data_IF_232176452172
#
_entry.id   IF_232176452172
#
_cell.length_a   1.000
_cell.length_b   1.000
_cell.length_c   1.000
_cell.angle_alpha   90.00
_cell.angle_beta   90.00
_cell.angle_gamma   90.00
#
_symmetry.space_group_name_H-M   'P 1'
#
loop_
_entity.id
_entity.type
_entity.pdbx_description
1 polymer ?
#
# COMPACT_ATOMS: atom_id res chain seq x y z
N UNK A 1 -51.29 45.29 11.82
CA UNK A 1 -51.22 44.16 11.01
C UNK A 1 -50.12 43.19 10.16
N UNK A 2 -49.06 44.88 9.35
CA UNK A 2 -48.45 44.03 8.22
C UNK A 2 -46.98 44.17 8.88
N UNK A 3 -46.67 44.14 9.92
CA UNK A 3 -45.38 44.13 10.56
C UNK A 3 -45.18 42.17 11.53
N UNK A 4 -46.39 42.00 12.21
CA UNK A 4 -46.64 40.52 12.51
C UNK A 4 -46.52 39.72 11.30
N UNK A 5 -46.87 40.04 9.91
CA UNK A 5 -46.55 39.45 9.10
C UNK A 5 -45.67 39.13 8.06
N UNK A 6 -44.82 40.32 8.44
CA UNK A 6 -43.52 40.40 7.61
C UNK A 6 -42.83 39.76 8.46
N UNK A 7 -42.60 40.00 9.72
CA UNK A 7 -41.89 39.21 10.94
C UNK A 7 -42.06 37.42 10.65
N UNK A 8 -43.32 36.82 10.58
CA UNK A 8 -43.74 35.35 9.53
C UNK A 8 -42.94 35.08 8.59
N UNK A 9 -43.13 35.49 7.36
CA UNK A 9 -42.97 35.08 6.26
C UNK A 9 -41.04 35.70 6.63
N UNK A 10 -40.36 36.26 7.60
CA UNK A 10 -38.57 36.41 7.31
C UNK A 10 -38.87 35.11 8.14
N UNK A 11 -39.56 34.51 9.21
CA UNK A 11 -38.99 33.17 10.10
C UNK A 11 -39.55 32.08 9.00
N UNK A 12 -40.17 31.90 8.27
CA UNK A 12 -40.27 30.76 7.09
C UNK A 12 -39.51 30.80 6.41
N UNK A 13 -38.67 32.15 5.90
CA UNK A 13 -37.94 31.75 4.68
C UNK A 13 -36.54 32.01 5.30
N UNK A 14 -36.37 32.06 6.60
CA UNK A 14 -35.02 31.80 7.55
C UNK A 14 -34.91 30.04 7.83
N UNK A 15 -36.29 29.39 8.19
CA UNK A 15 -36.09 28.15 7.90
C UNK A 15 -35.99 27.61 7.06
N UNK A 16 -36.30 28.22 5.81
CA UNK A 16 -36.32 27.36 4.32
C UNK A 16 -34.93 27.81 4.12
N UNK A 17 -34.62 28.87 4.12
CA UNK A 17 -32.48 28.78 4.09
C UNK A 17 -32.31 27.93 4.54
N UNK A 18 -31.93 27.47 6.20
CA UNK A 18 -31.30 26.53 7.03
C UNK A 18 -31.62 25.10 6.55
N UNK A 19 -32.93 24.75 5.99
CA UNK A 19 -33.11 23.42 5.61
C UNK A 19 -32.36 22.91 4.31
N UNK A 20 -32.03 24.83 3.43
CA UNK A 20 -31.01 24.33 2.40
C UNK A 20 -29.87 24.10 2.32
N UNK A 21 -29.34 24.85 3.56
CA UNK A 21 -28.06 24.85 3.59
C UNK A 21 -27.32 23.52 4.68
N UNK A 22 -28.24 22.88 5.48
CA UNK A 22 -28.30 21.97 5.64
C UNK A 22 -28.62 20.35 4.87
N UNK A 23 -29.11 21.01 3.73
CA UNK A 23 -29.43 19.71 2.67
C UNK A 23 -27.68 19.91 1.89
N UNK A 24 -27.82 20.97 1.29
CA UNK A 24 -26.50 21.27 0.99
C UNK A 24 -25.37 20.97 1.67
N UNK A 25 -24.87 20.79 2.94
CA UNK A 25 -23.84 20.35 3.36
C UNK A 25 -23.76 18.83 3.29
N UNK A 26 -24.90 18.19 3.36
CA UNK A 26 -24.92 16.61 3.18
C UNK A 26 -24.62 16.05 1.98
N UNK A 27 -25.06 16.85 0.95
CA UNK A 27 -24.86 16.87 -0.52
C UNK A 27 -23.13 16.81 -0.70
N UNK A 28 -22.49 18.20 -0.44
CA UNK A 28 -21.46 18.07 0.13
C UNK A 28 -20.49 16.99 0.53
N UNK A 29 -20.83 16.62 1.79
CA UNK A 29 -20.45 15.55 2.36
C UNK A 29 -20.41 14.21 1.72
N UNK A 30 -21.52 13.73 1.02
CA UNK A 30 -21.82 12.46 0.16
C UNK A 30 -20.62 12.38 -0.77
N UNK A 31 -20.74 13.60 -2.18
CA UNK A 31 -20.76 14.11 -3.02
C UNK A 31 -18.43 13.60 -2.87
N UNK A 32 -18.20 14.43 -1.51
CA UNK A 32 -16.83 14.31 -1.42
C UNK A 32 -16.28 12.73 -1.00
N UNK A 33 -17.45 12.17 -0.48
CA UNK A 33 -17.00 10.86 0.40
C UNK A 33 -17.29 9.82 -0.97
N UNK A 34 -17.94 9.79 -1.83
CA UNK A 34 -17.80 8.91 -3.31
C UNK A 34 -16.61 9.39 -3.98
N UNK A 35 -16.48 10.80 -3.87
CA UNK A 35 -15.07 11.15 -4.98
C UNK A 35 -13.73 9.85 -3.97
N UNK A 36 -13.37 9.74 -2.65
CA UNK A 36 -13.12 9.50 -1.67
C UNK A 36 -12.61 8.15 -1.95
N UNK A 37 -14.08 7.54 -2.33
CA UNK A 37 -14.62 5.63 -2.48
C UNK A 37 -14.11 5.57 -3.61
N UNK A 38 -14.21 6.61 -5.43
CA UNK A 38 -13.88 6.38 -6.12
C UNK A 38 -11.90 6.29 -6.43
N UNK A 39 -11.64 7.26 -5.95
CA UNK A 39 -10.13 7.50 -5.48
C UNK A 39 -9.52 6.22 -5.09
N UNK A 40 -10.01 5.23 -4.43
CA UNK A 40 -9.10 3.91 -3.14
C UNK A 40 -9.92 2.88 -4.31
N UNK A 41 -11.06 2.81 -4.76
CA UNK A 41 -11.68 1.33 -5.05
C UNK A 41 -10.68 0.93 -6.57
N UNK A 42 -9.68 1.35 -6.70
CA UNK A 42 -8.70 1.21 -7.93
C UNK A 42 -7.68 0.36 -6.89
N UNK A 43 -7.51 1.08 -5.92
CA UNK A 43 -6.54 0.87 -4.94
C UNK A 43 -6.85 -1.26 -4.84
N UNK A 44 -7.96 -0.42 -4.41
CA UNK A 44 -8.64 -2.02 -3.77
C UNK A 44 -8.55 -2.81 -4.51
N UNK A 45 -9.30 -2.58 -5.70
CA UNK A 45 -8.60 -3.95 -6.51
C UNK A 45 -7.56 -4.62 -7.35
N UNK A 46 -6.29 -3.65 -7.05
CA UNK A 46 -4.77 -3.50 -7.31
C UNK A 46 -4.38 -4.23 -5.99
N UNK A 47 -4.71 -4.65 -4.60
CA UNK A 47 -4.48 -4.99 -3.69
C UNK A 47 -4.91 -6.41 -3.55
N UNK A 48 -6.47 -7.11 -4.05
CA UNK A 48 -6.85 -8.40 -4.27
C UNK A 48 -5.48 -8.62 -5.38
N UNK A 49 -5.62 -8.17 -6.46
CA UNK A 49 -4.69 -8.72 -7.71
C UNK A 49 -3.15 -9.16 -6.77
N UNK A 50 -2.55 -8.24 -6.08
CA UNK A 50 -1.47 -8.35 -5.52
C UNK A 50 -1.46 -9.22 -4.65
N UNK A 51 -2.28 -9.59 -4.28
CA UNK A 51 -2.81 -10.74 -2.71
C UNK A 51 -2.76 -11.87 -3.71
N UNK A 52 -3.61 -12.00 -4.64
CA UNK A 52 -3.69 -13.46 -5.37
C UNK A 52 -2.04 -13.74 -5.94
N UNK A 53 -1.55 -13.00 -6.79
CA UNK A 53 0.09 -13.32 -7.15
C UNK A 53 0.82 -13.47 -5.59
N UNK A 54 1.21 -13.01 -4.71
CA UNK A 54 1.77 -13.35 -3.57
C UNK A 54 1.21 -14.57 -3.05
N UNK A 55 0.22 -15.29 -2.87
CA UNK A 55 -0.29 -16.39 -2.81
C UNK A 55 -0.17 -17.54 -3.51
N UNK A 56 -0.39 -17.50 -5.23
CA UNK A 56 0.39 -17.80 -5.79
C UNK A 56 1.73 -18.45 -6.16
N UNK A 57 2.38 -17.32 -5.69
CA UNK A 57 3.71 -17.34 -5.45
C UNK A 57 4.44 -18.34 -4.35
N UNK A 58 3.74 -18.05 -3.08
CA UNK A 58 3.67 -18.42 -1.85
C UNK A 58 3.90 -20.29 -2.24
N UNK A 59 2.63 -20.83 -2.49
CA UNK A 59 2.15 -21.83 -3.17
C UNK A 59 3.49 -22.43 -3.89
N UNK A 60 4.30 -21.69 -5.32
CA UNK A 60 5.26 -21.95 -5.82
C UNK A 60 6.16 -22.92 -5.12
N UNK A 61 6.73 -21.53 -4.07
CA UNK A 61 7.90 -22.17 -3.00
C UNK A 61 7.62 -22.69 -2.10
N UNK A 62 6.50 -23.39 -1.57
CA UNK A 62 6.63 -24.07 -0.32
C UNK A 62 6.16 -25.54 -1.79
N UNK A 63 5.47 -25.83 -3.21
CA UNK A 63 6.07 -27.27 -3.98
C UNK A 63 7.46 -27.17 -4.18
N UNK A 64 8.31 -26.20 -4.91
CA UNK A 64 9.43 -26.08 -4.87
C UNK A 64 10.51 -26.42 -3.66
N UNK A 65 10.24 -25.90 -2.12
CA UNK A 65 10.66 -26.61 -0.99
C UNK A 65 10.39 -27.99 -0.63
N UNK A 66 9.46 -27.91 -0.80
CA UNK A 66 9.28 -29.90 -1.07
C UNK A 66 10.01 -30.74 -1.75
N UNK A 67 10.40 -30.20 -3.07
CA UNK A 67 10.71 -31.08 -4.46
C UNK A 67 12.70 -30.60 -3.72
N UNK A 68 13.03 -29.74 -2.88
CA UNK A 68 14.53 -29.33 -3.09
C UNK A 68 14.72 -29.46 -1.29
N UNK A 69 14.61 -29.89 -0.57
CA UNK A 69 14.30 -30.34 0.89
C UNK A 69 16.24 -30.67 1.22
N UNK A 70 16.55 -31.73 0.07
CA UNK A 70 17.73 -32.15 0.22
C UNK A 70 19.21 -31.31 0.26
N UNK A 71 18.29 -29.88 -0.55
CA UNK A 71 19.60 -29.24 -0.44
C UNK A 71 19.37 -28.25 0.34
N UNK A 72 20.35 -27.94 1.37
CA UNK A 72 19.72 -26.97 2.01
C UNK A 72 19.85 -25.47 2.20
N UNK A 73 20.80 -25.21 0.83
CA UNK A 73 21.51 -23.84 0.16
C UNK A 73 20.38 -23.54 -0.30
N UNK A 74 19.43 -24.15 -0.85
CA UNK A 74 18.17 -23.75 -2.16
C UNK A 74 16.77 -23.19 -1.05
N UNK A 75 16.97 -24.83 0.25
CA UNK A 75 15.84 -24.61 1.04
C UNK A 75 15.86 -23.01 2.03
N UNK A 76 16.97 -23.00 2.31
CA UNK A 76 17.09 -21.39 2.93
C UNK A 76 16.95 -20.22 2.30
N UNK A 77 17.24 -20.54 1.31
CA UNK A 77 16.62 -19.00 -0.20
C UNK A 77 15.14 -18.72 -0.27
N UNK A 78 14.94 -20.24 -0.41
CA UNK A 78 12.99 -20.58 -0.41
C UNK A 78 12.45 -20.09 0.95
N UNK A 79 12.84 -20.28 1.61
CA UNK A 79 12.13 -20.14 2.99
C UNK A 79 12.79 -18.68 3.38
N UNK A 80 13.43 -17.77 3.14
CA UNK A 80 13.65 -16.22 3.10
C UNK A 80 12.57 -15.92 2.24
N UNK A 81 12.44 -16.53 1.25
CA UNK A 81 11.24 -15.68 0.42
C UNK A 81 10.33 -15.82 0.73
N UNK A 82 9.60 -17.12 1.28
CA UNK A 82 8.54 -17.70 1.49
C UNK A 82 8.10 -16.51 2.73
N UNK A 83 8.77 -16.27 3.54
CA UNK A 83 8.95 -15.21 4.70
C UNK A 83 8.08 -13.42 4.24
N UNK A 84 9.03 -13.33 3.33
CA UNK A 84 9.00 -11.80 2.53
C UNK A 84 7.50 -11.92 1.71
N UNK A 85 7.03 -12.70 1.25
CA UNK A 85 5.43 -12.56 0.41
C UNK A 85 4.77 -13.18 1.48
N UNK A 86 4.82 -13.65 2.57
CA UNK A 86 4.22 -13.56 3.90
C UNK A 86 3.42 -12.20 4.80
N UNK A 87 4.97 -11.66 4.84
CA UNK A 87 4.95 -10.01 5.21
C UNK A 87 4.11 -9.46 4.08
N UNK A 88 4.51 -8.95 3.07
CA UNK A 88 3.68 -8.54 1.80
C UNK A 88 2.09 -8.89 2.01
N UNK A 89 1.76 -10.08 1.93
CA UNK A 89 0.41 -10.47 2.46
C UNK A 89 -0.25 -10.15 3.20
N UNK A 90 -0.06 -10.23 4.52
CA UNK A 90 -0.39 -9.70 5.87
C UNK A 90 -0.52 -8.13 5.60
N UNK A 91 0.35 -7.21 4.65
CA UNK A 91 0.56 -5.93 4.68
C UNK A 91 -0.85 -5.58 3.80
N UNK A 92 -1.21 -6.56 2.36
CA UNK A 92 -2.00 -6.30 1.40
C UNK A 92 -3.56 -6.57 2.32
N UNK A 93 -3.64 -7.89 2.86
CA UNK A 93 -4.86 -7.44 3.46
C UNK A 93 -5.04 -6.78 4.55
N UNK A 94 -4.03 -5.96 5.54
CA UNK A 94 -4.68 -5.19 6.48
C UNK A 94 -4.77 -3.65 5.54
N UNK A 95 -3.97 -3.57 4.30
CA UNK A 95 -4.62 -2.30 3.85
C UNK A 95 -6.68 -2.67 3.12
N UNK A 96 -6.55 -3.71 2.69
CA UNK A 96 -7.77 -3.96 2.43
C UNK A 96 -8.80 -3.96 3.66
N UNK A 97 -8.39 -4.15 4.80
CA UNK A 97 -9.47 -3.92 6.13
C UNK A 97 -9.50 -2.75 6.47
N UNK A 98 -8.81 -1.61 5.90
CA UNK A 98 -8.77 -0.12 6.36
C UNK A 98 -9.77 0.03 5.65
N UNK A 99 -9.22 -0.35 4.18
CA UNK A 99 -10.49 0.37 3.46
C UNK A 99 -11.64 0.00 3.47
N UNK A 100 -11.80 -1.39 4.02
CA UNK A 100 -13.08 -1.68 3.94
C UNK A 100 -13.90 -0.92 5.37
N UNK A 101 -13.25 -1.07 5.99
CA UNK A 101 -13.52 -0.34 7.70
C UNK A 101 -14.05 0.98 7.30
N UNK A 102 -13.72 1.94 6.02
CA UNK A 102 -14.17 3.28 6.08
C UNK A 102 -15.53 3.24 5.86
N UNK A 103 -16.65 4.06 6.42
CA UNK A 103 -18.04 4.32 6.74
C UNK A 103 -18.47 5.64 5.80
N UNK A 104 -18.64 5.00 4.27
CA UNK A 104 -18.79 6.14 3.40
C UNK A 104 -19.67 7.42 3.09
N UNK A 105 -20.69 6.45 4.13
CA UNK A 105 -22.73 6.75 3.84
C UNK A 105 -22.74 7.81 5.44
N UNK A 106 -21.85 8.04 6.41
CA UNK A 106 -22.45 9.14 7.64
C UNK A 106 -21.03 9.31 8.32
N UNK A 107 -19.96 8.89 8.32
CA UNK A 107 -19.32 9.70 9.29
C UNK A 107 -17.81 10.18 8.49
N UNK A 108 -17.45 10.96 8.29
CA UNK A 108 -16.51 11.87 7.92
C UNK A 108 -15.10 11.61 8.77
N UNK A 109 -15.39 11.39 9.40
CA UNK A 109 -14.64 11.14 10.84
C UNK A 109 -13.48 9.90 10.45
N UNK A 110 -14.67 8.95 10.41
CA UNK A 110 -13.84 7.44 10.14
C UNK A 110 -13.29 7.51 8.57
N UNK A 111 -13.54 8.26 7.89
CA UNK A 111 -12.91 8.49 6.22
C UNK A 111 -11.09 9.05 6.67
N UNK A 112 -11.70 10.50 7.48
CA UNK A 112 -10.25 10.71 7.88
C UNK A 112 -9.34 9.79 8.43
N UNK A 113 -9.61 9.40 10.00
CA UNK A 113 -9.10 8.32 10.45
C UNK A 113 -8.33 7.09 9.98
N UNK A 114 -9.37 6.92 8.85
CA UNK A 114 -8.89 5.68 8.00
C UNK A 114 -8.23 6.37 6.84
N UNK A 115 -8.19 7.12 6.12
CA UNK A 115 -6.69 7.74 5.86
C UNK A 115 -5.59 8.05 6.39
N UNK A 116 -5.66 8.32 7.27
CA UNK A 116 -4.37 8.57 8.06
C UNK A 116 -3.50 7.48 8.32
N UNK A 117 -4.57 6.18 8.86
CA UNK A 117 -4.28 5.31 9.23
C UNK A 117 -3.91 4.72 7.90
N UNK A 118 -4.16 4.44 7.04
CA UNK A 118 -3.39 4.20 5.47
C UNK A 118 -2.16 4.66 4.71
N UNK A 119 -1.66 5.88 5.59
CA UNK A 119 -0.64 6.68 4.83
C UNK A 119 0.67 6.24 5.89
N UNK A 120 -0.26 6.00 7.37
CA UNK A 120 0.97 5.45 8.79
C UNK A 120 1.31 4.23 7.84
N UNK A 121 0.37 3.41 7.65
CA UNK A 121 0.78 1.87 7.36
C UNK A 121 1.68 1.83 6.30
N UNK A 122 1.51 2.84 4.63
CA UNK A 122 2.36 2.65 3.59
C UNK A 122 3.46 2.95 4.08
N UNK A 123 4.04 3.93 5.12
CA UNK A 123 5.10 4.41 5.54
C UNK A 123 5.76 3.03 6.43
N UNK A 124 5.32 2.74 7.05
CA UNK A 124 5.75 1.38 7.50
C UNK A 124 6.32 0.44 6.84
N UNK A 125 5.12 -0.19 5.82
CA UNK A 125 5.30 -1.03 4.71
C UNK A 125 6.60 -1.07 4.02
N UNK A 126 6.50 0.37 3.14
CA UNK A 126 7.33 1.29 2.69
C UNK A 126 8.98 1.20 3.26
N UNK A 127 9.52 1.27 4.94
CA UNK A 127 10.15 0.67 5.42
C UNK A 127 10.42 -0.71 5.67
N UNK A 128 9.98 -1.39 5.61
CA UNK A 128 10.18 -2.76 6.18
C UNK A 128 10.62 -3.39 4.58
N UNK A 129 9.82 -2.92 3.38
CA UNK A 129 10.20 -3.77 1.94
C UNK A 129 11.79 -3.41 1.96
N UNK A 130 12.11 -1.95 2.28
CA UNK A 130 13.68 -1.36 2.10
C UNK A 130 14.59 -2.27 2.75
N UNK A 131 13.95 -2.92 4.14
CA UNK A 131 14.75 -3.87 4.89
C UNK A 131 15.25 -5.15 4.48
N UNK A 132 13.84 -5.62 3.51
CA UNK A 132 14.14 -6.91 3.05
C UNK A 132 14.64 -6.79 1.50
N UNK A 133 14.96 -5.32 0.61
CA UNK A 133 15.77 -5.71 -0.49
C UNK A 133 16.83 -6.57 -0.87
N UNK A 134 17.45 -6.60 0.43
CA UNK A 134 18.86 -7.59 0.15
C UNK A 134 18.31 -9.18 0.34
N UNK A 135 17.32 -9.54 0.97
CA UNK A 135 16.44 -11.09 0.66
C UNK A 135 16.17 -10.90 -0.53
N UNK A 136 15.40 -10.26 -1.91
CA UNK A 136 15.16 -9.94 -2.38
C UNK A 136 16.22 -10.24 -3.76
N UNK A 137 17.62 -10.62 -3.40
CA UNK A 137 18.46 -11.28 -4.24
C UNK A 137 18.82 -12.52 -4.38
N UNK A 138 17.86 -13.36 -3.30
CA UNK A 138 17.44 -14.73 -3.35
C UNK A 138 16.79 -14.70 -4.94
N UNK A 139 15.79 -14.42 -4.93
CA UNK A 139 14.92 -14.71 -6.14
C UNK A 139 15.51 -15.22 -7.58
N UNK A 140 16.69 -14.60 -8.18
CA UNK A 140 17.39 -15.24 -9.16
C UNK A 140 17.77 -17.37 -9.00
N UNK A 141 18.06 -17.13 -7.68
CA UNK A 141 19.03 -18.27 -7.72
C UNK A 141 17.20 -19.74 -7.74
N UNK A 142 16.33 -19.41 -6.59
CA UNK A 142 15.05 -20.08 -6.94
C UNK A 142 14.50 -20.03 -7.92
N UNK A 143 14.33 -19.09 -8.72
CA UNK A 143 13.40 -19.41 -10.16
C UNK A 143 14.77 -20.11 -11.12
N UNK A 144 15.67 -19.82 -10.90
CA UNK A 144 16.75 -20.58 -12.12
C UNK A 144 16.98 -22.26 -11.38
N UNK A 145 16.80 -22.48 -10.53
CA UNK A 145 16.56 -23.79 -10.36
C UNK A 145 15.40 -24.39 -10.48
N UNK A 146 14.11 -23.21 -10.37
CA UNK A 146 12.90 -24.37 -10.74
C UNK A 146 12.62 -24.29 -11.73
N UNK A 147 13.18 -23.34 -12.71
CA UNK A 147 12.93 -23.46 -14.46
C UNK A 147 14.37 -25.00 -14.89
N UNK A 148 15.02 -24.97 -13.85
CA UNK A 148 15.57 -26.04 -14.28
C UNK A 148 15.10 -27.48 -13.82
N UNK A 149 14.12 -27.35 -13.12
CA UNK A 149 13.73 -29.17 -12.28
C UNK A 149 12.30 -29.39 -12.99
N UNK A 150 11.79 -27.80 -13.86
CA UNK A 150 10.54 -27.74 -14.61
C UNK A 150 10.94 -28.28 -15.78
N UNK A 151 12.64 -29.07 -16.33
CA UNK A 151 12.72 -29.58 -17.64
C UNK A 151 12.40 -28.33 -19.24
N UNK A 152 12.34 -26.77 -19.19
CA UNK A 152 11.45 -25.76 -19.56
C UNK A 152 13.36 -25.76 -20.70
N UNK A 153 13.68 -26.28 -21.99
CA UNK A 153 14.62 -26.71 -22.63
C UNK A 153 15.48 -25.70 -23.10
N UNK A 154 14.68 -24.44 -23.11
CA UNK A 154 15.30 -22.87 -23.33
C UNK A 154 16.68 -22.11 -22.03
N UNK A 155 16.34 -22.48 -21.14
CA UNK A 155 16.97 -22.15 -20.05
C UNK A 155 18.03 -23.31 -19.45
N UNK A 156 17.66 -24.47 -19.42
CA UNK A 156 17.89 -25.81 -18.69
C UNK A 156 19.47 -25.66 -18.57
N UNK A 157 20.01 -25.28 -19.41
CA UNK A 157 21.71 -25.58 -19.83
C UNK A 157 22.43 -24.29 -18.75
N UNK A 158 22.03 -23.68 -18.06
CA UNK A 158 22.80 -22.44 -17.14
C UNK A 158 22.23 -22.58 -15.77
N UNK A 159 23.09 -23.85 -14.99
CA UNK A 159 22.76 -23.69 -13.28
C UNK A 159 23.85 -22.05 -13.19
N UNK A 160 23.38 -21.17 -12.05
CA UNK A 160 23.68 -20.63 -11.81
C UNK A 160 24.95 -20.50 -10.62
N UNK A 161 25.08 -21.69 -10.47
CA UNK A 161 25.71 -22.54 -8.71
C UNK A 161 26.86 -23.26 -9.76
N UNK A 162 26.62 -24.28 -10.66
CA UNK A 162 27.53 -23.93 -11.79
C UNK A 162 28.74 -23.20 -12.45
N UNK A 163 27.92 -22.55 -12.91
CA UNK A 163 28.28 -21.33 -14.04
C UNK A 163 29.48 -20.57 -12.90
N UNK A 164 29.01 -20.25 -12.02
CA UNK A 164 29.90 -19.48 -10.96
C UNK A 164 30.94 -20.55 -9.83
N UNK A 165 31.11 -21.67 -9.90
CA UNK A 165 32.07 -22.87 -9.30
C UNK A 165 31.71 -22.52 -7.89
N UNK A 166 30.23 -22.29 -7.19
CA UNK A 166 30.06 -22.01 -5.69
C UNK A 166 30.36 -20.82 -5.89
N UNK A 167 31.20 -19.85 -5.62
CA UNK A 167 31.08 -18.13 -5.44
C UNK A 167 29.86 -17.35 -5.23
N UNK A 168 28.74 -18.10 -5.86
CA UNK A 168 27.99 -16.94 -5.66
C UNK A 168 27.16 -16.80 -4.48
N UNK A 169 27.61 -17.60 -3.27
CA UNK A 169 27.15 -17.48 -2.03
C UNK A 169 28.03 -16.34 -1.63
N UNK A 170 29.54 -16.39 -1.98
CA UNK A 170 30.23 -14.94 -1.20
C UNK A 170 29.47 -14.04 -2.12
N UNK A 171 29.42 -13.81 -3.16
CA UNK A 171 28.79 -12.92 -3.62
C UNK A 171 27.27 -12.15 -3.18
N UNK A 172 26.38 -13.31 -2.65
CA UNK A 172 24.88 -12.68 -2.02
C UNK A 172 25.49 -12.52 -1.13
N UNK A 173 26.29 -12.89 0.21
CA UNK A 173 26.32 -12.86 0.81
C UNK A 173 27.21 -11.04 1.47
N UNK A 174 28.25 -11.12 0.36
CA UNK A 174 28.60 -9.46 0.14
C UNK A 174 27.52 -8.53 -0.29
N UNK A 175 26.73 -8.67 -1.05
CA UNK A 175 25.91 -7.88 -1.87
C UNK A 175 24.91 -7.66 -0.47
N UNK A 176 24.43 -8.28 0.08
CA UNK A 176 23.31 -8.85 1.49
C UNK A 176 24.79 -7.89 2.18
N UNK A 177 25.73 -8.01 2.82
CA UNK A 177 26.08 -7.19 3.84
C UNK A 177 26.47 -5.76 3.53
N UNK A 178 27.04 -5.20 1.79
CA UNK A 178 26.63 -4.37 1.60
C UNK A 178 25.34 -3.37 1.36
N UNK A 179 24.44 -4.26 1.26
CA UNK A 179 23.05 -3.39 0.85
C UNK A 179 22.57 -3.27 2.56
N UNK A 180 23.17 -4.00 3.80
CA UNK A 180 22.39 -3.68 5.07
C UNK A 180 22.53 -2.17 5.50
N UNK A 181 23.49 -1.66 5.33
CA UNK A 181 24.05 -0.34 5.77
C UNK A 181 23.17 0.50 4.71
N UNK A 182 22.79 0.34 3.24
CA UNK A 182 22.17 1.50 2.97
C UNK A 182 20.49 1.12 2.82
N UNK A 183 20.14 -0.47 3.73
CA UNK A 183 18.68 -0.50 3.83
C UNK A 183 18.50 0.38 5.38
N UNK A 184 19.44 0.82 6.14
CA UNK A 184 19.70 1.34 7.43
C UNK A 184 19.45 2.72 7.27
N UNK A 185 20.37 3.11 6.09
CA UNK A 185 20.73 4.63 5.64
C UNK A 185 18.76 4.76 4.86
N UNK A 186 18.33 4.00 3.97
CA UNK A 186 16.74 4.63 3.24
C UNK A 186 15.97 4.24 4.46
N UNK A 187 15.79 2.85 5.62
CA UNK A 187 14.89 2.88 7.06
C UNK A 187 14.96 4.59 7.78
N UNK A 188 15.84 5.21 7.77
CA UNK A 188 16.36 6.24 8.93
C UNK A 188 15.60 7.50 8.30
N UNK A 189 16.15 7.20 6.32
CA UNK A 189 15.58 8.34 5.80
C UNK A 189 13.95 8.63 5.05
N UNK A 190 13.63 7.22 5.40
CA UNK A 190 11.56 7.19 5.38
C UNK A 190 11.04 7.62 6.38
N UNK A 191 11.20 8.68 6.66
CA UNK A 191 10.44 9.60 7.41
C UNK A 191 9.41 10.36 7.20
N UNK A 192 8.40 11.04 7.70
CA UNK A 192 7.60 11.93 7.14
C UNK A 192 8.23 13.35 7.49
N UNK A 193 9.16 13.13 8.51
CA UNK A 193 9.77 14.60 8.43
C UNK A 193 11.33 14.77 7.14
N UNK A 194 11.17 13.85 5.87
CA UNK A 194 11.83 13.68 4.59
C UNK A 194 11.04 13.61 3.79
N UNK A 195 9.95 13.85 3.73
CA UNK A 195 9.28 13.98 2.92
C UNK A 195 9.34 15.08 2.10
N UNK A 196 10.19 16.04 2.23
CA UNK A 196 11.26 17.15 1.29
C UNK A 196 12.10 16.59 0.12
N UNK A 197 12.40 15.26 0.57
CA UNK A 197 13.58 14.97 -0.61
C UNK A 197 12.63 14.06 -1.53
N UNK A 198 12.90 14.56 -3.13
CA UNK A 198 12.15 14.53 -4.33
C UNK A 198 11.99 12.61 -4.40
N UNK A 199 13.02 11.84 -3.79
CA UNK A 199 13.04 10.55 -4.13
C UNK A 199 12.43 9.91 -2.77
N UNK A 200 12.17 10.08 -1.85
CA UNK A 200 11.35 9.88 -1.18
C UNK A 200 10.06 9.71 -1.20
N UNK A 201 9.87 11.21 -1.80
CA UNK A 201 8.05 11.72 -2.16
C UNK A 201 8.12 10.93 -3.34
N UNK A 202 8.77 10.29 -4.03
CA UNK A 202 8.31 10.01 -5.30
C UNK A 202 8.49 8.22 -4.93
N UNK A 203 9.05 7.34 -4.14
CA UNK A 203 8.68 6.36 -3.67
C UNK A 203 7.65 6.07 -2.72
N UNK A 204 6.75 6.91 -1.70
CA UNK A 204 6.14 6.52 -1.22
C UNK A 204 4.28 6.82 -1.86
N UNK A 205 4.92 8.03 -3.19
CA UNK A 205 3.63 8.28 -4.15
C UNK A 205 3.55 7.27 -4.52
N UNK A 206 4.60 6.01 -5.59
CA UNK A 206 4.47 5.32 -6.34
C UNK A 206 3.53 4.10 -5.57
N UNK A 207 4.43 3.72 -4.52
CA UNK A 207 3.90 2.56 -3.53
C UNK A 207 2.07 2.30 -3.21
N UNK A 208 1.79 3.88 -3.15
CA UNK A 208 0.18 3.96 -3.08
C UNK A 208 -0.52 5.28 -2.66
N UNK A 209 0.55 5.84 -2.03
CA UNK A 209 0.52 7.49 -1.66
C UNK A 209 0.17 8.80 -2.92
N UNK A 210 -0.22 8.38 -4.13
CA UNK A 210 -0.97 9.84 -4.63
C UNK A 210 -2.13 9.35 -4.49
N UNK A 211 -2.90 8.06 -4.98
CA UNK A 211 -4.65 7.77 -4.52
C UNK A 211 -5.02 8.55 -3.11
N UNK A 212 -4.08 8.04 -1.94
CA UNK A 212 -4.38 7.84 -0.47
C UNK A 212 -4.43 9.57 -0.33
N UNK A 213 -3.30 10.61 -1.09
CA UNK A 213 -3.10 11.76 -0.72
C UNK A 213 -4.30 12.71 -1.63
N UNK A 214 -4.48 11.96 -3.00
CA UNK A 214 -5.78 12.68 -3.36
C UNK A 214 -6.74 12.54 -2.57
N UNK A 215 -7.30 11.60 -1.63
CA UNK A 215 -8.38 11.51 -0.95
C UNK A 215 -8.12 12.40 -0.18
N UNK A 216 -6.79 12.42 0.74
CA UNK A 216 -6.46 13.35 1.77
C UNK A 216 -7.04 14.63 1.10
N UNK A 217 -6.45 15.16 0.09
CA UNK A 217 -7.02 16.35 -0.68
C UNK A 217 -8.43 16.59 -0.64
N UNK A 218 -9.25 16.33 -1.28
CA UNK A 218 -10.74 16.10 -1.49
C UNK A 218 -11.42 16.52 0.06
N UNK A 219 -10.94 15.62 1.08
CA UNK A 219 -11.14 15.65 2.40
C UNK A 219 -10.78 17.46 2.94
N UNK A 220 -9.27 17.53 2.59
CA UNK A 220 -9.26 18.93 3.14
C UNK A 220 -9.69 20.17 2.38
N UNK A 221 -10.57 19.88 1.33
CA UNK A 221 -11.12 20.58 0.56
C UNK A 221 -12.64 20.95 1.22
N UNK A 222 -13.28 19.92 1.03
CA UNK A 222 -14.20 19.87 2.08
C UNK A 222 -14.27 20.67 3.08
N UNK A 223 -13.13 20.47 4.33
CA UNK A 223 -13.17 21.01 5.89
C UNK A 223 -12.82 23.26 5.16
N UNK A 224 -11.77 23.31 4.33
CA UNK A 224 -11.87 24.82 3.91
C UNK A 224 -13.15 25.03 3.53
N UNK A 225 -14.12 24.37 2.78
CA UNK A 225 -15.42 24.82 2.37
C UNK A 225 -16.69 25.28 3.56
N UNK A 226 -16.44 24.22 4.49
CA UNK A 226 -16.80 24.45 5.58
C UNK A 226 -16.59 25.86 6.64
N UNK A 227 -14.98 26.18 6.59
CA UNK A 227 -15.01 27.39 7.43
C UNK A 227 -15.30 28.60 6.68
N UNK A 228 -15.45 28.49 5.49
CA UNK A 228 -15.69 29.60 4.68
C UNK A 228 -17.00 30.42 4.71
N UNK A 229 -18.05 29.06 5.34
CA UNK A 229 -19.42 29.23 4.94
C UNK A 229 -20.13 29.66 6.63
N UNK A 230 -19.08 29.99 7.74
CA UNK A 230 -19.46 30.17 8.77
C UNK A 230 -19.18 31.48 9.18
#
# INVERSE_FOLDING_TARGET
>A
MELNEIKSLWEVYDKKLEASLKLNQRFIDLIVAEKVRSSLAPLFWRRIAEGIVQLACMAFLVVFLCRNFSEPAYSVSALSLIAFYMVAFINSIRQLVIIKRMDYSNDIVTIQSGLAMLQAHNLDYARMVVLFIPACLAFPTVVLKAIKDLHIDSFANKDMITLTGGHWWTAQVAATLSLIPLGLWCYNQLSYKNLHKKWVRNFIQRSSGKRVRKAAEFMKELHSLKFEAI
#
